data_IF_339726161370
#
_entry.id   IF_339726161370
#
_cell.length_a   1.000
_cell.length_b   1.000
_cell.length_c   1.000
_cell.angle_alpha   90.00
_cell.angle_beta   90.00
_cell.angle_gamma   90.00
#
_symmetry.space_group_name_H-M   'P 1'
#
loop_
_entity.id
_entity.type
_entity.pdbx_description
1 polymer ?
#
# COMPACT_ATOMS: atom_id res chain seq x y z
N UNK A 1 9.97 -1.15 -10.60
CA UNK A 1 8.21 -1.60 -10.51
C UNK A 1 7.35 -0.45 -10.13
N UNK A 2 7.99 0.25 -8.79
CA UNK A 2 7.19 1.10 -8.17
C UNK A 2 6.83 2.29 -9.41
N UNK A 3 7.91 3.09 -9.90
CA UNK A 3 7.20 4.34 -11.11
C UNK A 3 6.24 3.16 -12.02
N UNK A 4 6.23 2.00 -12.54
CA UNK A 4 5.64 1.71 -13.42
C UNK A 4 4.23 1.55 -12.79
N UNK A 5 3.79 1.25 -11.89
CA UNK A 5 2.80 0.69 -11.14
C UNK A 5 2.16 1.93 -10.72
N UNK A 6 2.85 3.24 -10.48
CA UNK A 6 2.36 4.58 -10.23
C UNK A 6 1.64 4.93 -11.51
N UNK A 7 2.80 4.92 -12.82
CA UNK A 7 1.93 5.07 -13.88
C UNK A 7 0.79 4.30 -14.65
N UNK A 8 0.81 2.85 -14.60
CA UNK A 8 -0.32 2.36 -14.90
C UNK A 8 -1.85 2.27 -13.72
N UNK A 9 -1.70 2.28 -12.55
CA UNK A 9 -2.53 2.52 -11.81
C UNK A 9 -3.26 4.02 -11.20
N UNK A 10 -2.25 4.96 -11.26
CA UNK A 10 -2.02 6.11 -10.57
C UNK A 10 -3.26 6.11 -9.08
N UNK A 11 -2.63 5.14 -8.56
CA UNK A 11 -3.23 5.52 -6.71
C UNK A 11 -2.42 6.62 -6.29
N UNK A 12 -3.58 6.56 -5.50
CA UNK A 12 -3.63 7.88 -4.33
C UNK A 12 -2.47 7.98 -3.22
N UNK A 13 -2.78 6.05 -3.03
CA UNK A 13 -1.21 5.63 -2.12
C UNK A 13 -0.86 4.69 -2.35
N UNK A 14 0.39 4.42 -1.83
CA UNK A 14 1.20 3.34 -2.21
C UNK A 14 1.66 2.99 -0.63
N UNK A 15 2.05 1.97 -0.27
CA UNK A 15 1.72 1.52 0.88
C UNK A 15 3.10 0.33 1.29
N UNK A 16 4.32 0.59 1.40
CA UNK A 16 5.34 0.11 1.58
C UNK A 16 5.57 -0.95 2.92
N UNK A 17 4.92 -2.31 3.05
CA UNK A 17 4.97 -2.74 4.72
C UNK A 17 5.98 -3.58 4.57
N UNK A 18 5.36 -4.99 6.09
CA UNK A 18 6.82 -5.55 6.52
C UNK A 18 7.69 -5.48 6.87
N UNK A 19 9.03 -6.32 6.37
CA UNK A 19 10.46 -5.79 6.77
C UNK A 19 11.22 -4.73 5.71
N UNK A 20 10.33 -4.36 4.78
CA UNK A 20 10.96 -3.50 4.04
C UNK A 20 10.55 -1.38 4.89
N UNK A 21 9.87 -2.10 6.04
CA UNK A 21 9.43 -0.66 6.34
C UNK A 21 10.33 -0.66 7.12
N UNK A 22 11.08 -1.08 7.36
CA UNK A 22 12.23 -0.81 8.82
C UNK A 22 13.32 -0.51 7.76
N UNK A 23 13.43 -0.59 6.75
CA UNK A 23 14.38 0.15 6.07
C UNK A 23 14.09 1.38 5.32
N UNK A 24 12.87 2.47 5.63
CA UNK A 24 12.73 3.28 5.54
C UNK A 24 13.35 4.40 5.32
N UNK A 25 14.51 4.84 6.39
CA UNK A 25 15.06 6.04 6.14
C UNK A 25 16.49 5.46 4.82
N UNK A 26 16.35 4.44 4.31
CA UNK A 26 17.25 4.25 3.46
C UNK A 26 16.25 3.92 1.93
N UNK A 27 15.15 3.82 2.36
CA UNK A 27 14.70 3.84 0.76
C UNK A 27 13.86 4.88 0.22
N UNK A 28 13.25 5.87 1.13
CA UNK A 28 13.12 6.86 1.09
C UNK A 28 13.26 8.38 0.26
N UNK A 29 14.88 7.94 0.10
CA UNK A 29 16.01 9.02 -0.99
C UNK A 29 15.59 8.36 -2.06
N UNK A 30 15.89 7.23 -2.41
CA UNK A 30 16.22 6.02 -3.63
C UNK A 30 14.75 6.26 -4.73
N UNK A 31 13.90 6.09 -3.35
CA UNK A 31 12.42 6.05 -4.06
C UNK A 31 11.92 7.71 -4.48
N UNK A 32 11.96 8.45 -3.88
CA UNK A 32 12.29 9.87 -4.74
C UNK A 32 12.96 10.00 -6.17
N UNK A 33 13.75 9.81 -5.46
CA UNK A 33 15.05 9.97 -6.91
C UNK A 33 14.46 9.75 -8.20
N UNK A 34 14.71 8.14 -7.93
CA UNK A 34 13.60 6.96 -9.43
C UNK A 34 12.25 8.12 -9.78
N UNK A 35 11.45 8.60 -8.67
CA UNK A 35 9.68 8.92 -9.00
C UNK A 35 10.42 9.90 -9.70
N UNK A 36 11.40 11.13 -9.34
CA UNK A 36 11.53 12.37 -10.09
C UNK A 36 12.34 12.11 -11.85
N UNK A 37 13.11 11.29 -11.58
CA UNK A 37 13.90 10.53 -12.73
C UNK A 37 13.40 10.08 -13.74
N UNK A 38 11.90 9.48 -13.57
CA UNK A 38 10.90 8.22 -14.46
C UNK A 38 9.47 8.98 -14.86
N UNK A 39 9.20 10.10 -13.50
CA UNK A 39 7.76 10.55 -13.56
C UNK A 39 7.86 11.85 -14.42
N UNK A 40 7.15 11.93 -15.57
CA UNK A 40 7.49 13.29 -16.25
C UNK A 40 6.60 14.55 -15.45
N UNK A 41 7.45 15.32 -15.13
CA UNK A 41 6.54 16.34 -14.60
C UNK A 41 5.01 16.93 -14.81
N UNK A 42 4.61 16.27 -15.61
CA UNK A 42 3.17 16.75 -16.13
C UNK A 42 2.15 15.65 -15.62
N UNK A 43 2.60 14.67 -14.51
CA UNK A 43 1.40 13.89 -13.50
C UNK A 43 1.72 14.21 -11.90
N UNK A 44 1.09 15.15 -11.61
CA UNK A 44 0.68 16.15 -10.75
C UNK A 44 -0.10 15.19 -9.55
N UNK A 45 -0.55 14.19 -10.13
CA UNK A 45 -1.14 13.49 -8.71
C UNK A 45 0.08 12.60 -7.82
N UNK A 46 -0.52 13.87 -6.47
CA UNK A 46 0.23 13.88 -5.37
C UNK A 46 0.16 12.14 -4.63
N UNK A 47 0.62 10.79 -5.28
CA UNK A 47 0.34 9.55 -4.96
C UNK A 47 1.29 9.73 -3.45
N UNK A 48 0.39 9.41 -2.67
CA UNK A 48 1.48 9.75 -1.15
C UNK A 48 2.13 7.89 -0.98
N UNK A 49 3.48 8.27 -0.62
CA UNK A 49 4.43 6.61 -0.39
C UNK A 49 4.49 7.12 1.02
N UNK A 50 3.43 6.16 1.78
CA UNK A 50 3.44 5.65 3.23
C UNK A 50 4.03 4.02 3.50
N UNK A 51 4.93 4.21 4.36
CA UNK A 51 5.44 2.80 5.55
C UNK A 51 4.55 2.48 6.47
N UNK A 52 4.46 0.89 6.09
CA UNK A 52 3.51 0.61 6.98
C UNK A 52 3.71 0.59 8.76
N UNK A 53 3.07 0.63 9.64
CA UNK A 53 3.40 0.73 10.86
C UNK A 53 2.98 -0.80 11.56
N UNK A 54 2.35 -1.43 10.85
CA UNK A 54 1.61 -3.08 11.29
C UNK A 54 3.03 -3.63 10.94
N UNK A 55 4.22 -3.90 11.25
CA UNK A 55 5.57 -4.48 10.65
C UNK A 55 5.17 -5.86 10.12
N UNK A 56 5.42 -6.92 10.76
CA UNK A 56 5.02 -8.50 10.23
C UNK A 56 3.77 -9.04 10.20
N UNK A 57 2.85 -8.31 10.88
CA UNK A 57 1.77 -8.33 11.56
C UNK A 57 0.68 -8.31 10.09
N UNK A 58 0.79 -6.97 9.25
CA UNK A 58 0.22 -6.69 7.98
C UNK A 58 -0.94 -8.03 7.46
N UNK A 59 -0.23 -8.95 6.82
CA UNK A 59 -0.23 -9.81 5.98
C UNK A 59 -1.51 -10.68 7.14
N UNK A 60 -1.19 -11.18 8.62
CA UNK A 60 -2.08 -11.61 8.98
C UNK A 60 -3.15 -11.30 9.39
N UNK A 61 -3.08 -9.88 10.04
CA UNK A 61 -3.99 -8.71 9.99
C UNK A 61 -5.28 -8.78 8.52
N UNK A 62 -4.43 -8.77 7.68
CA UNK A 62 -5.34 -9.07 6.42
C UNK A 62 -5.80 -9.86 6.21
N UNK A 63 -5.29 -10.88 6.27
CA UNK A 63 -6.06 -12.47 6.00
C UNK A 63 -7.32 -12.33 7.15
N UNK A 64 -6.83 -12.37 8.49
CA UNK A 64 -7.74 -12.08 9.93
C UNK A 64 -9.31 -11.42 9.48
N UNK A 65 -8.73 -10.03 8.99
CA UNK A 65 -9.65 -9.17 8.40
C UNK A 65 -10.88 -9.82 6.98
N UNK A 66 -10.20 -10.53 6.05
CA UNK A 66 -11.44 -11.19 5.05
C UNK A 66 -11.71 -12.29 5.41
N UNK A 67 -11.14 -13.22 6.26
CA UNK A 67 -11.57 -14.05 7.13
C UNK A 67 -12.96 -13.63 8.40
N UNK A 68 -12.85 -12.81 8.69
CA UNK A 68 -13.99 -12.51 9.50
C UNK A 68 -15.21 -11.46 8.94
N UNK A 69 -14.99 -10.66 7.96
CA UNK A 69 -15.52 -10.19 6.87
C UNK A 69 -16.37 -11.37 6.24
N UNK A 70 -15.43 -12.52 5.83
CA UNK A 70 -16.07 -13.42 4.96
C UNK A 70 -17.68 -13.97 5.35
N UNK A 71 -16.78 -14.79 6.57
CA UNK A 71 -17.86 -15.30 8.13
C UNK A 71 -18.63 -13.94 7.99
N UNK A 72 -18.89 -13.32 8.22
CA UNK A 72 -20.26 -12.10 8.67
C UNK A 72 -21.26 -12.08 6.93
N UNK A 73 -20.27 -11.92 5.85
CA UNK A 73 -21.15 -11.75 4.79
C UNK A 73 -22.03 -13.15 4.43
N UNK A 74 -21.34 -14.05 4.57
CA UNK A 74 -22.48 -16.08 4.23
C UNK A 74 -23.04 -15.65 5.52
N UNK A 75 -22.96 -15.51 7.18
CA UNK A 75 -23.73 -15.96 7.82
C UNK A 75 -25.02 -14.05 8.39
N UNK A 76 -25.54 -13.57 7.52
CA UNK A 76 -26.51 -12.10 7.20
C UNK A 76 -27.19 -12.59 8.05
N UNK A 77 -27.04 -12.06 9.63
CA UNK A 77 -28.06 -12.05 10.52
C UNK A 77 -29.33 -10.97 9.66
N UNK A 78 -30.59 -12.05 8.83
CA UNK A 78 -31.66 -11.50 8.39
C UNK A 78 -32.47 -11.16 9.46
N UNK A 79 -32.40 -9.51 9.79
CA UNK A 79 -33.39 -9.48 11.10
C UNK A 79 -35.01 -9.46 10.66
N UNK A 80 -35.09 -10.79 10.96
CA UNK A 80 -36.66 -10.78 10.74
C UNK A 80 -37.46 -10.35 11.56
#
# INVERSE_FOLDING_TARGET
MLALTKKTFNPDAIIIGNRMARFKNWLINPIDRILEERLSVYHHQNTEIRFSTLDNLSTALGATSIAITYFFSENKITKV
#
